data_IF_691553939448
#
_entry.id   IF_691553939448
#
_cell.length_a   1.000
_cell.length_b   1.000
_cell.length_c   1.000
_cell.angle_alpha   90.00
_cell.angle_beta   90.00
_cell.angle_gamma   90.00
#
_symmetry.space_group_name_H-M   'P 1'
#
loop_
_entity.id
_entity.type
_entity.pdbx_description
1 polymer ?
#
# COMPACT_ATOMS: atom_id res chain seq x y z
N UNK A 1 19.89 0.87 14.10
CA UNK A 1 20.02 2.29 13.95
C UNK A 1 19.00 2.49 12.88
N UNK A 2 18.82 2.18 11.94
CA UNK A 2 17.28 2.56 10.98
C UNK A 2 16.12 2.42 11.90
N UNK A 3 15.76 1.28 12.04
CA UNK A 3 14.62 0.68 13.30
C UNK A 3 14.14 1.74 14.13
N UNK A 4 15.36 1.95 14.71
CA UNK A 4 15.12 2.64 15.89
C UNK A 4 14.82 4.19 15.81
N UNK A 5 15.15 4.92 14.48
CA UNK A 5 14.89 6.10 14.23
C UNK A 5 13.37 6.01 13.09
N UNK A 6 12.71 4.72 13.13
CA UNK A 6 11.25 5.21 12.23
C UNK A 6 11.59 4.59 11.19
N UNK A 7 12.40 3.88 10.72
CA UNK A 7 12.51 3.55 9.20
C UNK A 7 12.40 1.94 9.58
N UNK A 8 12.84 1.03 8.38
CA UNK A 8 12.43 -0.46 7.72
C UNK A 8 13.73 -1.12 8.36
N UNK A 9 14.36 -0.34 7.88
CA UNK A 9 16.32 -1.12 8.60
C UNK A 9 16.44 -2.27 7.38
N UNK A 10 15.63 -1.99 6.21
CA UNK A 10 15.92 -3.18 4.89
C UNK A 10 16.71 -2.75 3.48
N UNK A 11 16.64 -1.41 3.39
CA UNK A 11 17.20 -0.76 2.58
C UNK A 11 18.73 -1.75 2.34
N UNK A 12 18.92 -2.15 1.03
CA UNK A 12 20.05 -2.78 0.35
C UNK A 12 19.90 -4.38 0.87
N UNK A 13 19.23 -5.04 1.23
CA UNK A 13 18.89 -6.40 1.65
C UNK A 13 19.14 -7.27 0.36
N UNK A 14 19.13 -6.16 -1.04
CA UNK A 14 19.59 -7.52 -2.26
C UNK A 14 20.92 -6.92 -2.40
N UNK A 15 21.65 -6.49 -1.74
CA UNK A 15 23.45 -5.86 -2.10
C UNK A 15 24.34 -7.37 -0.96
N UNK A 16 25.52 -7.45 -1.59
CA UNK A 16 26.11 -8.49 -1.46
C UNK A 16 26.66 -7.81 0.43
N UNK A 17 26.35 -8.84 1.11
CA UNK A 17 26.91 -8.45 2.58
C UNK A 17 26.06 -7.82 3.65
N UNK A 18 25.16 -7.44 3.29
CA UNK A 18 23.72 -6.87 3.94
C UNK A 18 23.32 -7.59 5.16
N UNK A 19 23.67 -8.91 4.91
CA UNK A 19 22.90 -9.40 6.38
C UNK A 19 23.86 -9.03 7.77
N UNK A 20 25.39 -8.97 7.36
CA UNK A 20 26.61 -8.73 8.03
C UNK A 20 26.95 -7.59 8.91
N UNK A 21 26.45 -6.65 7.72
CA UNK A 21 26.28 -4.71 7.90
C UNK A 21 25.16 -4.70 8.76
N UNK A 22 24.35 -5.16 8.60
CA UNK A 22 23.06 -4.84 9.38
C UNK A 22 23.01 -5.25 10.45
N UNK A 23 23.97 -6.45 10.88
CA UNK A 23 24.28 -7.00 12.39
C UNK A 23 24.76 -6.16 12.97
N UNK A 24 25.63 -5.14 12.45
CA UNK A 24 26.44 -5.02 13.45
C UNK A 24 26.39 -3.70 14.03
N UNK A 25 26.47 -3.53 15.30
CA UNK A 25 26.17 -2.78 16.29
C UNK A 25 27.48 -1.85 17.09
N UNK A 26 28.85 -1.44 16.07
CA UNK A 26 29.85 -0.96 16.81
C UNK A 26 30.83 -1.64 17.61
N UNK A 27 30.62 -3.01 17.65
CA UNK A 27 31.49 -3.65 18.61
C UNK A 27 32.84 -4.48 17.70
N UNK A 28 33.72 -4.15 17.95
CA UNK A 28 34.68 -4.88 16.99
C UNK A 28 35.77 -4.33 15.77
N UNK A 29 36.00 -5.30 15.43
CA UNK A 29 36.49 -4.40 14.30
C UNK A 29 35.52 -3.96 13.53
N UNK A 30 35.40 -2.78 12.49
CA UNK A 30 34.06 -2.08 11.37
C UNK A 30 34.07 -3.08 10.81
N UNK A 31 32.88 -3.13 10.44
CA UNK A 31 32.19 -4.28 9.18
C UNK A 31 32.12 -2.97 7.87
N UNK A 32 32.32 -3.48 6.84
CA UNK A 32 32.34 -3.28 5.77
C UNK A 32 30.93 -3.85 4.86
N UNK A 33 30.25 -2.88 4.41
CA UNK A 33 29.48 -3.32 3.11
C UNK A 33 29.86 -3.58 1.78
N UNK A 34 30.43 -5.52 1.73
CA UNK A 34 31.00 -5.20 0.42
C UNK A 34 30.30 -5.18 -0.88
N UNK A 35 29.05 -4.98 -1.00
CA UNK A 35 28.25 -5.07 -2.06
C UNK A 35 28.15 -3.16 -2.34
N UNK A 36 28.70 -2.26 -1.70
CA UNK A 36 28.92 -0.82 -1.54
C UNK A 36 29.98 -0.73 -1.82
N UNK A 37 30.81 0.16 -2.99
CA UNK A 37 32.01 0.90 -3.13
C UNK A 37 32.27 2.19 -3.56
N UNK A 38 32.77 3.00 -2.70
CA UNK A 38 33.13 4.24 -3.21
C UNK A 38 34.41 4.46 -3.88
N UNK A 39 34.68 4.46 -5.70
CA UNK A 39 35.89 4.32 -6.53
C UNK A 39 36.41 5.89 -6.53
N UNK A 40 35.64 6.87 -6.32
CA UNK A 40 35.94 8.01 -6.55
C UNK A 40 34.94 9.11 -6.12
N UNK A 41 35.04 10.55 -5.96
CA UNK A 41 33.72 11.56 -5.56
C UNK A 41 32.98 11.31 -6.67
N UNK A 42 32.75 10.87 -7.98
CA UNK A 42 31.64 10.28 -8.71
C UNK A 42 31.32 9.24 -9.12
N UNK A 43 32.32 8.78 -8.97
CA UNK A 43 31.95 6.83 -8.57
C UNK A 43 31.55 5.89 -8.11
N UNK A 44 30.88 5.54 -7.97
CA UNK A 44 30.27 4.07 -6.82
C UNK A 44 30.14 2.88 -7.44
N UNK A 45 30.19 2.28 -7.01
CA UNK A 45 29.59 0.71 -7.69
C UNK A 45 28.75 -0.38 -6.58
N UNK A 46 27.90 -0.89 -7.28
CA UNK A 46 26.86 -1.57 -6.24
C UNK A 46 27.18 -3.20 -6.77
N UNK A 47 27.18 -3.54 -5.73
CA UNK A 47 26.71 -5.30 -6.42
C UNK A 47 26.03 -5.88 -5.98
N UNK A 48 24.92 -6.66 -6.56
CA UNK A 48 23.93 -7.48 -6.23
C UNK A 48 24.07 -8.59 -5.74
N UNK A 49 23.35 -9.21 -4.44
CA UNK A 49 23.73 -10.67 -4.67
C UNK A 49 23.18 -11.71 -6.27
N UNK A 50 23.39 -12.56 -6.35
CA UNK A 50 23.48 -13.00 -7.45
C UNK A 50 22.59 -14.06 -7.95
N UNK A 51 21.70 -14.08 -7.11
CA UNK A 51 19.59 -14.02 -7.44
C UNK A 51 19.34 -13.43 -8.05
N UNK A 52 19.76 -11.92 -7.64
CA UNK A 52 18.79 -10.87 -7.96
C UNK A 52 19.71 -10.41 -9.57
N UNK A 53 20.82 -11.24 -10.27
CA UNK A 53 21.65 -10.77 -11.75
C UNK A 53 20.64 -11.11 -12.75
N UNK A 54 19.43 -11.35 -12.88
CA UNK A 54 18.45 -11.73 -13.92
C UNK A 54 17.22 -11.05 -13.48
N UNK A 55 16.78 -10.55 -12.45
CA UNK A 55 15.69 -9.67 -11.86
C UNK A 55 15.59 -8.45 -13.24
N UNK A 56 13.89 -8.79 -13.58
CA UNK A 56 13.79 -8.05 -14.42
C UNK A 56 13.63 -6.43 -14.42
N UNK A 57 13.39 -6.17 -13.23
CA UNK A 57 13.58 -5.18 -12.92
C UNK A 57 14.45 -4.20 -11.97
N UNK A 58 15.48 -4.97 -12.67
CA UNK A 58 17.32 -4.57 -12.30
C UNK A 58 17.35 -3.37 -12.25
N UNK A 59 16.59 -2.37 -13.28
CA UNK A 59 16.57 -0.63 -13.61
C UNK A 59 16.32 0.18 -12.00
N UNK A 60 15.22 -0.64 -11.52
CA UNK A 60 15.15 0.26 -10.30
C UNK A 60 15.92 0.11 -9.01
N UNK A 61 16.93 -0.74 -9.26
CA UNK A 61 18.07 -0.86 -8.14
C UNK A 61 19.15 -0.19 -8.96
N UNK A 62 19.17 0.38 -10.08
CA UNK A 62 20.11 1.43 -10.71
C UNK A 62 19.02 3.21 -10.10
N UNK A 63 18.75 2.80 -9.82
CA UNK A 63 17.32 4.53 -8.92
C UNK A 63 18.34 5.13 -8.06
N UNK A 64 19.05 5.31 -8.05
CA UNK A 64 20.01 5.89 -6.79
C UNK A 64 19.72 7.55 -6.65
N UNK A 65 19.44 8.14 -5.71
CA UNK A 65 19.20 9.75 -5.64
C UNK A 65 19.78 9.71 -4.54
N UNK A 66 20.57 11.18 -4.71
CA UNK A 66 21.60 11.68 -3.34
C UNK A 66 20.55 12.24 -2.25
N UNK A 67 21.23 12.26 -0.97
CA UNK A 67 21.21 12.60 0.07
C UNK A 67 21.97 13.88 0.42
N UNK A 68 22.10 14.64 1.16
CA UNK A 68 23.35 14.99 2.20
C UNK A 68 23.50 14.22 3.37
N UNK A 69 25.12 13.94 3.51
CA UNK A 69 25.73 12.77 4.11
C UNK A 69 25.38 13.37 5.46
N UNK A 70 25.23 14.60 5.91
CA UNK A 70 24.89 14.98 7.80
C UNK A 70 23.47 14.58 7.80
N UNK A 71 22.60 14.25 6.79
CA UNK A 71 21.09 14.07 7.02
C UNK A 71 21.25 12.75 7.94
N UNK A 72 21.87 11.76 7.78
CA UNK A 72 22.00 10.25 8.25
C UNK A 72 22.73 10.05 9.27
N UNK A 73 24.53 10.83 8.87
CA UNK A 73 25.53 10.06 9.60
C UNK A 73 26.08 11.56 10.64
N UNK A 74 25.32 12.62 10.42
CA UNK A 74 25.62 14.05 11.31
C UNK A 74 26.80 14.56 11.24
N UNK A 75 28.24 13.97 11.96
CA UNK A 75 29.60 14.84 12.06
C UNK A 75 30.09 13.31 11.65
N UNK A 76 29.59 12.30 11.43
CA UNK A 76 30.24 10.74 11.56
C UNK A 76 30.70 10.68 9.77
N UNK A 77 31.31 9.97 9.82
CA UNK A 77 32.10 10.06 8.33
C UNK A 77 31.81 8.29 7.75
N UNK A 78 31.77 7.82 6.26
CA UNK A 78 32.10 7.26 5.68
C UNK A 78 33.42 6.70 5.56
N UNK A 79 33.67 5.33 6.33
CA UNK A 79 35.33 4.81 5.90
C UNK A 79 35.53 4.18 4.97
N UNK A 80 36.37 3.65 4.24
CA UNK A 80 36.35 2.92 3.49
C UNK A 80 37.81 1.74 3.35
N UNK A 81 37.52 0.81 2.79
CA UNK A 81 38.69 -0.35 2.97
C UNK A 81 39.41 0.19 1.53
N UNK A 82 40.78 -1.25 1.82
CA UNK A 82 41.37 -1.48 0.55
C UNK A 82 40.96 -2.04 -0.76
N UNK A 83 39.78 -2.40 -0.64
CA UNK A 83 38.61 -2.87 -1.89
C UNK A 83 37.70 -1.65 -2.41
N UNK A 84 38.38 -0.90 -1.36
CA UNK A 84 36.92 0.55 -2.14
C UNK A 84 35.40 0.17 -1.01
N UNK A 85 35.17 -0.85 -0.42
CA UNK A 85 34.00 -1.26 0.11
C UNK A 85 33.67 -0.10 1.22
N UNK A 86 32.43 0.52 1.42
CA UNK A 86 32.14 1.46 2.62
C UNK A 86 31.47 1.13 3.95
N UNK A 87 31.84 1.48 5.19
CA UNK A 87 31.70 1.33 6.06
C UNK A 87 31.24 2.52 7.31
N UNK A 88 31.18 2.41 8.30
CA UNK A 88 30.61 3.74 8.98
C UNK A 88 31.62 3.75 10.21
N UNK A 89 31.94 4.94 10.43
CA UNK A 89 33.10 5.10 11.55
C UNK A 89 32.01 4.92 12.81
N UNK A 90 32.86 4.46 13.59
CA UNK A 90 32.30 3.98 15.36
C UNK A 90 31.72 5.36 15.88
N UNK A 91 31.73 6.53 15.68
CA UNK A 91 30.85 7.33 16.45
C UNK A 91 29.13 7.39 15.73
N UNK A 92 28.66 6.78 14.68
CA UNK A 92 27.84 6.28 14.28
C UNK A 92 27.00 5.28 14.91
N UNK A 93 27.68 4.25 15.77
CA UNK A 93 26.86 3.70 16.36
C UNK A 93 26.90 3.55 18.32
N UNK A 94 27.43 4.94 18.16
CA UNK A 94 27.41 5.39 19.79
C UNK A 94 26.07 5.16 20.36
N UNK A 95 26.08 4.46 21.91
CA UNK A 95 24.93 4.44 22.48
C UNK A 95 24.69 5.50 23.60
N UNK A 96 23.93 5.71 24.07
CA UNK A 96 24.05 6.23 25.78
C UNK A 96 22.43 5.97 26.23
N UNK A 97 22.81 5.91 27.49
CA UNK A 97 21.02 5.49 28.48
C UNK A 97 20.29 6.19 28.13
N UNK A 98 19.21 5.90 27.85
CA UNK A 98 17.90 7.06 27.66
C UNK A 98 16.81 6.08 27.94
N UNK A 99 15.72 6.89 29.28
CA UNK A 99 14.89 6.04 29.99
C UNK A 99 14.97 4.68 30.33
N UNK A 100 16.36 4.46 30.80
CA UNK A 100 16.96 3.02 31.14
C UNK A 100 17.15 1.86 29.78
N UNK A 101 16.90 2.48 28.98
CA UNK A 101 17.56 1.54 27.86
C UNK A 101 18.91 2.01 26.80
N UNK A 102 19.77 1.32 26.10
CA UNK A 102 20.50 1.66 25.63
C UNK A 102 19.94 2.10 24.59
N UNK A 103 20.43 3.53 23.75
CA UNK A 103 19.95 3.94 22.83
C UNK A 103 21.13 4.71 22.02
N UNK A 104 20.89 4.36 20.28
CA UNK A 104 21.84 5.38 19.63
C UNK A 104 21.55 6.44 19.40
N UNK A 105 22.79 7.32 19.97
CA UNK A 105 22.56 9.20 19.60
C UNK A 105 22.59 9.23 18.41
N UNK A 106 22.64 9.06 17.49
CA UNK A 106 22.10 9.19 16.03
C UNK A 106 20.76 9.48 15.44
N UNK A 107 19.90 8.37 16.48
CA UNK A 107 18.09 8.61 16.68
C UNK A 107 17.73 9.92 16.56
N UNK A 108 18.29 10.88 17.48
CA UNK A 108 17.64 11.97 17.53
C UNK A 108 18.32 13.28 16.30
N UNK A 109 19.57 13.07 15.98
CA UNK A 109 20.18 13.81 15.06
C UNK A 109 19.56 13.62 13.73
N UNK A 110 19.47 12.44 13.22
CA UNK A 110 18.53 11.61 12.60
C UNK A 110 17.24 12.67 12.16
N UNK A 111 16.57 12.33 13.08
CA UNK A 111 14.99 12.83 13.89
C UNK A 111 14.92 14.52 13.16
N UNK A 112 15.78 14.91 14.12
CA UNK A 112 16.11 16.82 13.64
C UNK A 112 16.67 16.64 12.41
N UNK A 113 17.35 16.58 11.42
CA UNK A 113 17.83 16.76 9.96
C UNK A 113 16.58 16.17 9.47
N UNK A 114 15.56 15.59 9.73
CA UNK A 114 14.07 15.02 8.63
C UNK A 114 13.08 15.96 8.85
N UNK A 115 13.20 17.49 9.32
CA UNK A 115 12.14 18.30 9.53
C UNK A 115 13.13 19.27 8.28
N UNK A 116 11.79 20.04 7.63
CA UNK A 116 11.97 20.37 6.73
C UNK A 116 12.58 21.85 7.06
N UNK A 117 12.82 22.60 7.88
CA UNK A 117 13.63 23.35 8.59
C UNK A 117 15.09 23.44 9.13
N UNK A 118 15.53 22.18 8.32
CA UNK A 118 16.47 21.85 8.99
C UNK A 118 17.92 22.98 8.16
N UNK A 119 19.28 22.77 8.66
CA UNK A 119 20.07 23.51 7.95
C UNK A 119 20.64 22.80 6.59
N UNK A 120 20.16 21.85 6.27
CA UNK A 120 20.66 21.08 5.09
C UNK A 120 20.40 21.49 3.90
N UNK A 121 21.16 21.32 2.77
CA UNK A 121 21.22 21.49 1.26
C UNK A 121 20.20 20.47 0.64
N UNK A 122 19.53 21.58 -0.18
CA UNK A 122 18.44 20.56 -1.32
C UNK A 122 18.97 20.76 -2.50
N UNK A 123 19.11 19.51 -3.36
CA UNK A 123 20.03 19.51 -4.19
C UNK A 123 18.34 19.40 -5.73
N UNK A 124 17.36 19.30 -5.63
CA UNK A 124 16.58 19.39 -6.29
C UNK A 124 16.62 21.00 -6.75
N UNK A 125 15.30 20.76 -7.91
CA UNK A 125 15.35 22.69 -8.52
C UNK A 125 14.71 23.52 -7.92
N UNK A 126 14.11 23.08 -7.09
CA UNK A 126 13.38 24.07 -5.70
C UNK A 126 13.86 23.76 -4.33
N UNK A 127 13.79 24.96 -3.40
CA UNK A 127 13.89 24.63 -1.87
C UNK A 127 12.61 25.23 -1.18
N UNK A 128 12.54 24.23 0.08
CA UNK A 128 11.50 24.34 0.42
C UNK A 128 11.52 25.94 1.40
N UNK A 129 11.38 26.91 1.05
CA UNK A 129 11.40 28.59 1.59
C UNK A 129 10.31 28.49 2.80
N UNK A 130 9.89 28.17 3.14
CA UNK A 130 8.57 28.23 4.36
C UNK A 130 7.54 27.09 4.32
N UNK A 131 6.89 26.81 4.98
CA UNK A 131 6.11 25.79 5.45
C UNK A 131 5.02 26.01 6.45
N UNK A 132 3.65 26.45 6.51
CA UNK A 132 2.94 27.01 7.58
C UNK A 132 1.82 25.67 8.28
N UNK A 133 2.08 24.87 9.23
CA UNK A 133 1.75 23.71 9.32
C UNK A 133 0.19 23.91 10.02
N UNK A 134 -0.27 25.24 9.70
CA UNK A 134 -1.49 25.57 10.39
C UNK A 134 -2.71 25.34 9.42
N UNK A 135 -1.86 25.47 7.83
CA UNK A 135 -2.54 25.63 6.58
C UNK A 135 -2.27 24.31 5.73
N UNK A 136 -1.10 23.75 6.32
CA UNK A 136 -0.71 22.94 5.71
C UNK A 136 -0.45 23.46 3.99
N UNK A 137 0.21 24.36 3.93
CA UNK A 137 1.07 25.19 3.14
C UNK A 137 2.52 25.29 2.98
N UNK A 138 3.27 24.30 1.80
CA UNK A 138 4.59 24.89 1.49
C UNK A 138 5.26 25.51 0.43
N UNK A 139 5.61 26.23 0.67
CA UNK A 139 6.41 27.18 -0.50
C UNK A 139 7.74 27.39 -0.49
N UNK A 140 7.88 26.90 -2.24
CA UNK A 140 8.87 26.51 -2.23
C UNK A 140 9.59 27.33 -3.49
N UNK A 141 10.79 27.91 -3.45
CA UNK A 141 11.65 28.98 -4.52
C UNK A 141 12.67 28.04 -4.92
N UNK A 142 13.19 28.58 -6.06
CA UNK A 142 14.29 28.02 -6.67
C UNK A 142 15.73 27.92 -6.23
N UNK A 143 16.00 26.67 -6.78
CA UNK A 143 17.36 26.88 -6.01
C UNK A 143 18.40 27.42 -6.52
N UNK A 144 19.61 28.18 -6.54
CA UNK A 144 20.26 28.93 -6.89
C UNK A 144 21.51 27.57 -7.51
N UNK A 145 21.64 26.87 -6.79
CA UNK A 145 22.44 25.71 -7.00
C UNK A 145 22.12 24.68 -7.77
N UNK A 146 21.22 24.24 -8.34
CA UNK A 146 20.08 23.62 -9.04
C UNK A 146 21.13 23.87 -10.52
N UNK A 147 21.90 23.16 -11.01
CA UNK A 147 22.81 22.78 -12.46
C UNK A 147 21.82 22.47 -14.05
N UNK A 148 20.41 22.20 -13.46
CA UNK A 148 19.33 21.94 -14.14
C UNK A 148 19.59 20.43 -14.45
N UNK A 149 19.14 19.87 -15.24
CA UNK A 149 19.29 18.27 -15.97
C UNK A 149 18.66 18.40 -17.19
N UNK A 150 19.36 17.26 -18.27
CA UNK A 150 19.63 17.01 -19.45
C UNK A 150 18.26 17.22 -20.29
N UNK A 151 17.52 16.55 -19.62
CA UNK A 151 16.12 16.69 -19.97
C UNK A 151 14.99 17.75 -20.00
N UNK A 152 15.17 18.40 -18.73
CA UNK A 152 14.01 19.65 -18.63
C UNK A 152 14.51 20.76 -18.62
N UNK A 153 16.28 20.97 -18.31
CA UNK A 153 16.70 22.12 -18.32
C UNK A 153 16.75 22.55 -16.28
N UNK A 154 16.88 24.09 -16.44
CA UNK A 154 16.56 24.92 -15.17
C UNK A 154 15.21 24.94 -14.81
N UNK A 155 14.36 25.62 -13.41
CA UNK A 155 13.31 25.93 -13.77
C UNK A 155 13.35 27.48 -14.08
N UNK A 156 11.70 27.66 -14.27
CA UNK A 156 11.96 29.05 -13.97
C UNK A 156 10.88 30.09 -13.50
N UNK A 157 10.11 28.85 -13.01
CA UNK A 157 8.77 29.17 -12.36
C UNK A 157 9.50 29.63 -11.23
N UNK A 158 9.21 31.36 -10.30
CA UNK A 158 10.18 31.79 -9.07
C UNK A 158 9.90 31.34 -7.94
N UNK A 159 7.96 30.94 -7.61
CA UNK A 159 7.83 30.29 -6.56
C UNK A 159 6.78 29.27 -6.88
N UNK A 160 6.42 28.29 -5.94
CA UNK A 160 5.48 27.23 -6.11
C UNK A 160 4.93 27.37 -4.49
N UNK A 161 3.34 27.54 -4.43
CA UNK A 161 2.85 27.17 -3.48
C UNK A 161 1.73 25.34 -3.65
N UNK A 162 2.49 24.92 -2.27
CA UNK A 162 1.46 23.37 -2.16
C UNK A 162 0.41 23.68 -1.55
N UNK A 163 -0.94 23.66 -1.75
CA UNK A 163 -1.77 23.79 -0.76
C UNK A 163 -2.85 22.06 -0.89
N UNK A 164 -3.43 22.29 0.37
CA UNK A 164 -3.97 20.96 0.33
C UNK A 164 -5.53 21.56 -0.68
N UNK A 165 -5.89 20.84 -1.29
CA UNK A 165 -7.20 21.06 -1.87
C UNK A 165 -8.02 20.17 -1.86
N UNK A 166 -9.16 20.62 -1.33
CA UNK A 166 -10.28 19.57 -1.66
C UNK A 166 -11.30 19.51 -2.36
N UNK A 167 -12.06 18.19 -2.98
CA UNK A 167 -12.72 18.40 -4.09
C UNK A 167 -13.89 19.06 -4.08
N UNK A 168 -14.91 19.63 -3.11
CA UNK A 168 -15.97 20.52 -3.27
C UNK A 168 -15.38 21.57 -3.35
N UNK A 169 -14.35 22.09 -3.39
CA UNK A 169 -14.02 23.96 -3.54
C UNK A 169 -13.07 24.07 -4.59
N UNK A 170 -12.18 22.75 -5.13
CA UNK A 170 -11.37 23.25 -6.15
C UNK A 170 -11.78 23.86 -7.28
N UNK A 171 -12.70 23.38 -8.03
CA UNK A 171 -13.43 24.43 -8.81
C UNK A 171 -13.42 26.04 -9.13
N UNK A 172 -14.12 26.42 -7.79
CA UNK A 172 -14.26 27.47 -7.66
C UNK A 172 -12.78 28.42 -7.32
N UNK A 173 -11.91 27.54 -6.08
CA UNK A 173 -10.73 28.11 -6.38
C UNK A 173 -10.24 28.04 -7.27
N UNK A 174 -9.80 27.57 -8.41
CA UNK A 174 -9.58 27.93 -9.88
C UNK A 174 -9.95 28.78 -10.84
N UNK A 175 -11.21 29.01 -10.55
CA UNK A 175 -12.06 29.90 -11.47
C UNK A 175 -11.27 31.31 -10.49
N UNK A 176 -11.34 31.33 -8.83
CA UNK A 176 -11.34 32.64 -8.56
C UNK A 176 -9.58 33.41 -8.65
N UNK A 177 -9.00 32.02 -9.30
CA UNK A 177 -7.21 32.16 -9.62
C UNK A 177 -6.46 32.05 -7.64
N UNK A 178 -7.26 31.73 -6.99
CA UNK A 178 -6.75 30.66 -6.18
C UNK A 178 -5.58 29.37 -5.92
N UNK A 179 -5.64 28.56 -6.76
CA UNK A 179 -5.56 27.82 -7.31
C UNK A 179 -4.96 27.68 -9.15
N UNK A 180 -4.07 27.31 -9.34
CA UNK A 180 -3.25 27.55 -10.91
C UNK A 180 -4.11 25.90 -11.51
N UNK A 181 -3.70 25.11 -10.70
CA UNK A 181 -3.49 23.46 -11.30
C UNK A 181 -4.45 22.88 -9.89
N UNK A 182 -5.52 22.04 -10.86
CA UNK A 182 -6.27 21.26 -10.00
C UNK A 182 -5.49 19.37 -10.94
N UNK A 183 -5.17 18.95 -9.92
CA UNK A 183 -4.71 17.63 -10.46
C UNK A 183 -5.07 15.81 -9.69
N UNK A 184 -5.14 15.13 -10.53
CA UNK A 184 -6.10 13.46 -10.18
C UNK A 184 -7.02 13.86 -9.91
N UNK A 185 -8.10 14.52 -10.94
CA UNK A 185 -9.34 14.60 -10.60
C UNK A 185 -9.62 13.00 -11.33
N UNK A 186 -10.95 12.38 -10.32
CA UNK A 186 -11.23 10.99 -10.39
C UNK A 186 -12.79 11.23 -10.61
N UNK A 187 -13.40 10.23 -10.39
CA UNK A 187 -14.77 10.11 -10.50
C UNK A 187 -15.92 10.75 -11.72
N UNK A 188 -16.46 10.51 -12.01
CA UNK A 188 -17.50 11.47 -13.05
C UNK A 188 -17.93 12.26 -12.73
N UNK A 189 -18.18 13.12 -11.65
CA UNK A 189 -18.70 14.06 -11.76
C UNK A 189 -18.14 15.19 -11.26
N UNK A 190 -16.91 15.09 -11.08
CA UNK A 190 -15.52 15.90 -10.49
C UNK A 190 -14.77 16.31 -11.67
N UNK A 191 -14.96 14.94 -12.55
CA UNK A 191 -14.88 15.23 -14.11
C UNK A 191 -15.05 15.91 -14.90
N UNK A 192 -16.52 16.18 -14.76
CA UNK A 192 -17.57 16.85 -15.73
C UNK A 192 -17.46 18.11 -15.63
N UNK A 193 -17.56 18.25 -13.68
CA UNK A 193 -17.36 19.79 -13.43
C UNK A 193 -15.82 20.25 -14.25
N UNK A 194 -14.74 19.87 -13.83
CA UNK A 194 -13.84 20.42 -14.53
C UNK A 194 -13.93 20.53 -16.09
N UNK A 195 -14.42 20.14 -16.71
CA UNK A 195 -14.39 19.53 -17.97
C UNK A 195 -15.36 20.88 -18.52
N UNK A 196 -16.18 21.03 -17.78
CA UNK A 196 -17.55 22.50 -17.87
C UNK A 196 -16.68 23.48 -17.78
N UNK A 197 -15.64 23.91 -16.62
CA UNK A 197 -14.72 24.67 -16.58
C UNK A 197 -13.97 25.18 -18.33
N UNK A 198 -13.62 23.96 -18.53
CA UNK A 198 -12.39 24.45 -19.59
C UNK A 198 -12.92 24.65 -20.86
N UNK A 199 -14.64 24.47 -20.90
CA UNK A 199 -15.44 24.66 -21.70
C UNK A 199 -16.24 25.75 -21.96
N UNK A 200 -16.61 26.48 -21.13
CA UNK A 200 -16.97 27.72 -20.55
C UNK A 200 -16.15 28.64 -20.54
N UNK A 201 -14.33 28.25 -19.79
CA UNK A 201 -13.79 29.39 -19.61
C UNK A 201 -13.03 29.88 -20.94
N UNK A 202 -13.69 29.86 -21.85
CA UNK A 202 -13.26 30.91 -23.21
C UNK A 202 -11.32 30.66 -23.60
N UNK A 203 -11.30 29.49 -23.14
CA UNK A 203 -9.56 29.18 -23.08
C UNK A 203 -8.57 29.69 -22.08
N UNK A 204 -9.20 29.71 -21.21
CA UNK A 204 -8.47 30.59 -19.64
C UNK A 204 -7.55 29.06 -18.90
N UNK A 205 -8.52 27.89 -19.28
CA UNK A 205 -8.04 26.52 -18.75
C UNK A 205 -7.63 25.87 -19.93
N UNK A 206 -6.86 24.65 -19.33
CA UNK A 206 -6.40 23.53 -20.74
C UNK A 206 -6.47 22.52 -19.58
N UNK A 207 -6.91 21.27 -20.34
CA UNK A 207 -7.06 19.99 -19.87
C UNK A 207 -5.90 19.06 -20.58
N UNK A 208 -5.63 17.95 -19.52
CA UNK A 208 -4.94 17.57 -20.31
C UNK A 208 -5.43 15.78 -19.32
N UNK A 209 -5.28 14.83 -20.74
CA UNK A 209 -5.79 13.53 -19.94
C UNK A 209 -5.20 12.41 -20.41
N UNK A 210 -4.73 11.41 -19.47
CA UNK A 210 -3.88 10.45 -19.58
C UNK A 210 -4.42 9.05 -18.68
N UNK A 211 -4.38 8.03 -19.05
CA UNK A 211 -4.52 6.80 -18.53
C UNK A 211 -3.68 6.44 -17.77
N UNK A 212 -4.85 6.56 -16.15
CA UNK A 212 -4.08 6.35 -14.96
C UNK A 212 -3.38 4.96 -14.54
N UNK A 213 -2.34 4.79 -14.47
CA UNK A 213 -1.55 3.77 -14.22
C UNK A 213 -1.77 2.86 -12.56
N UNK A 214 -3.06 3.42 -12.08
CA UNK A 214 -3.50 2.95 -10.91
C UNK A 214 -5.45 2.37 -11.26
N UNK A 215 -5.67 1.74 -9.82
CA UNK A 215 -7.03 1.52 -9.88
C UNK A 215 -7.85 1.37 -8.32
N UNK A 216 -9.14 1.85 -8.12
CA UNK A 216 -9.70 1.61 -7.12
C UNK A 216 -9.57 0.09 -6.53
N UNK A 217 -9.85 -0.64 -5.35
CA UNK A 217 -9.56 -2.02 -4.83
C UNK A 217 -10.69 -2.06 -3.70
N UNK A 218 -11.55 -3.60 -3.74
CA UNK A 218 -11.52 -4.07 -2.46
C UNK A 218 -10.38 -4.90 -2.49
N UNK A 219 -9.98 -4.87 -1.33
CA UNK A 219 -8.46 -5.76 -0.85
C UNK A 219 -9.51 -6.54 0.53
N UNK A 220 -8.57 -7.35 0.43
CA UNK A 220 -8.75 -8.24 1.59
C UNK A 220 -7.96 -8.68 2.56
N UNK A 221 -7.81 -9.08 4.25
CA UNK A 221 -7.04 -9.87 4.71
C UNK A 221 -7.31 -10.99 4.66
N UNK A 222 -6.11 -11.68 3.64
CA UNK A 222 -6.18 -13.34 3.64
C UNK A 222 -5.39 -14.47 4.34
N UNK A 223 -5.46 -13.96 5.83
CA UNK A 223 -4.27 -14.82 6.54
C UNK A 223 -5.67 -15.11 7.79
N UNK A 224 -6.68 -14.34 7.68
CA UNK A 224 -7.78 -14.64 9.28
C UNK A 224 -9.31 -14.63 8.55
N UNK A 225 -10.10 -15.04 8.99
CA UNK A 225 -11.88 -14.64 9.05
C UNK A 225 -11.84 -15.66 7.81
N UNK A 226 -13.37 -15.47 7.26
CA UNK A 226 -13.89 -15.69 6.13
C UNK A 226 -12.70 -15.23 4.86
N UNK A 227 -12.25 -14.55 4.69
CA UNK A 227 -11.20 -14.08 4.03
C UNK A 227 -10.34 -14.33 3.62
N UNK A 228 -10.08 -15.43 4.29
CA UNK A 228 -8.39 -16.42 4.12
C UNK A 228 -8.67 -17.26 2.81
N UNK A 229 -10.26 -17.87 2.58
CA UNK A 229 -10.70 -18.88 2.04
C UNK A 229 -11.14 -18.10 0.85
N UNK A 230 -10.07 -18.66 -0.58
CA UNK A 230 -10.03 -18.26 -1.55
C UNK A 230 -11.67 -18.24 -2.79
N UNK A 231 -12.21 -19.27 -2.02
CA UNK A 231 -13.72 -19.44 -2.24
C UNK A 231 -14.96 -18.16 -2.18
N UNK A 232 -14.47 -17.41 -0.86
CA UNK A 232 -14.99 -16.90 -0.49
C UNK A 232 -15.00 -15.60 -0.97
N UNK A 233 -13.44 -14.90 -1.51
CA UNK A 233 -13.09 -13.87 -2.03
C UNK A 233 -13.61 -14.01 -3.40
N UNK A 234 -13.72 -15.36 -3.88
CA UNK A 234 -14.61 -15.49 -5.28
C UNK A 234 -15.96 -15.01 -5.45
N UNK A 235 -16.65 -15.90 -4.24
CA UNK A 235 -17.95 -15.00 -4.40
C UNK A 235 -18.28 -13.58 -4.30
N UNK A 236 -17.56 -13.44 -3.03
CA UNK A 236 -17.57 -11.41 -2.93
C UNK A 236 -17.29 -10.98 -4.71
N UNK A 237 -16.72 -11.40 -5.01
CA UNK A 237 -16.32 -10.82 -6.75
C UNK A 237 -17.71 -11.11 -7.50
N UNK A 238 -18.53 -11.88 -7.45
CA UNK A 238 -19.46 -12.70 -8.27
C UNK A 238 -20.35 -11.58 -7.41
N UNK A 239 -20.55 -10.68 -6.60
CA UNK A 239 -22.02 -10.50 -6.22
C UNK A 239 -21.81 -9.13 -6.10
N UNK A 240 -20.48 -8.19 -7.50
CA UNK A 240 -20.17 -7.08 -7.24
C UNK A 240 -20.73 -7.20 -9.32
N UNK A 241 -21.30 -5.87 -9.69
CA UNK A 241 -21.59 -5.60 -10.93
C UNK A 241 -20.74 -4.95 -11.54
N UNK A 242 -19.48 -5.20 -11.19
CA UNK A 242 -18.29 -4.09 -11.51
C UNK A 242 -18.09 -3.30 -12.65
N UNK A 243 -18.87 -3.71 -14.25
CA UNK A 243 -19.09 -2.70 -14.73
C UNK A 243 -20.26 -1.59 -14.73
N UNK A 244 -21.45 -2.19 -13.78
CA UNK A 244 -21.97 -1.18 -13.50
C UNK A 244 -21.19 -0.23 -12.12
N UNK A 245 -20.60 -0.45 -11.85
CA UNK A 245 -20.12 -0.10 -10.16
C UNK A 245 -19.08 0.78 -10.87
N UNK A 246 -18.16 0.79 -12.17
CA UNK A 246 -16.95 1.65 -12.59
C UNK A 246 -17.83 2.28 -13.43
N UNK A 247 -19.17 2.02 -14.47
CA UNK A 247 -19.48 3.13 -14.88
C UNK A 247 -20.37 4.35 -14.26
N UNK A 248 -20.54 4.07 -13.31
CA UNK A 248 -21.41 4.91 -12.18
C UNK A 248 -20.21 5.83 -11.40
N UNK A 249 -18.95 5.43 -10.67
CA UNK A 249 -18.32 5.65 -10.43
C UNK A 249 -17.24 6.83 -11.16
N UNK A 250 -17.35 6.06 -11.88
CA UNK A 250 -15.90 6.97 -13.10
C UNK A 250 -16.83 7.92 -14.43
N UNK A 251 -18.21 7.78 -14.37
CA UNK A 251 -19.08 8.42 -15.37
C UNK A 251 -18.55 8.42 -16.63
N UNK A 252 -17.33 6.91 -17.05
CA UNK A 252 -17.16 7.19 -18.57
C UNK A 252 -15.88 7.01 -18.68
N UNK A 253 -14.86 7.86 -17.39
CA UNK A 253 -13.69 8.16 -17.75
C UNK A 253 -12.93 6.93 -17.17
N UNK A 254 -13.04 6.06 -17.35
CA UNK A 254 -12.42 4.51 -16.25
C UNK A 254 -13.19 3.37 -16.78
N UNK A 255 -12.12 1.94 -16.73
CA UNK A 255 -12.80 1.18 -17.29
C UNK A 255 -12.62 -0.29 -16.25
N UNK A 256 -12.95 -1.10 -16.00
CA UNK A 256 -12.65 -2.20 -15.09
C UNK A 256 -11.32 -3.24 -15.54
N UNK A 257 -10.83 -3.17 -14.53
CA UNK A 257 -10.02 -3.74 -14.21
C UNK A 257 -9.53 -5.52 -13.83
N UNK A 258 -8.93 -6.32 -14.30
CA UNK A 258 -9.22 -7.79 -13.93
C UNK A 258 -7.65 -8.23 -13.10
N UNK A 259 -6.81 -7.20 -12.65
CA UNK A 259 -5.55 -7.50 -12.08
C UNK A 259 -4.76 -6.72 -12.04
N UNK A 260 -3.91 -6.72 -11.12
CA UNK A 260 -2.96 -5.37 -10.62
C UNK A 260 -2.31 -4.68 -11.48
N UNK A 261 -1.85 -5.54 -12.36
CA UNK A 261 -0.56 -4.45 -13.58
C UNK A 261 -1.71 -4.08 -14.98
N UNK A 262 -0.80 -2.75 -15.17
CA UNK A 262 -1.96 -2.23 -15.92
C UNK A 262 -1.33 -2.61 -17.58
N UNK A 263 -2.88 -2.32 -18.53
CA UNK A 263 -2.79 -3.28 -19.65
C UNK A 263 -2.17 -2.59 -20.59
N UNK A 264 -1.31 -1.05 -20.23
CA UNK A 264 -0.94 -0.22 -21.25
C UNK A 264 0.91 -0.16 -20.96
N UNK A 265 1.42 -1.02 -20.59
CA UNK A 265 2.64 -1.25 -19.73
C UNK A 265 3.20 -2.14 -21.01
N UNK A 266 4.55 -2.30 -21.66
CA UNK A 266 5.39 -2.76 -22.20
C UNK A 266 5.58 -4.64 -21.95
N UNK A 267 5.15 -4.66 -20.29
CA UNK A 267 5.60 -6.37 -19.74
C UNK A 267 4.37 -6.49 -20.27
N UNK A 268 3.41 -6.34 -19.53
CA UNK A 268 1.64 -6.67 -20.11
C UNK A 268 1.82 -6.87 -20.92
N UNK A 269 1.89 -5.92 -22.14
CA UNK A 269 1.93 -6.63 -24.08
C UNK A 269 2.57 -7.17 -24.56
N UNK A 270 3.42 -7.86 -23.63
CA UNK A 270 4.47 -8.03 -24.06
C UNK A 270 4.27 -9.69 -24.33
N UNK A 271 3.24 -10.11 -22.96
CA UNK A 271 2.48 -11.68 -23.05
C UNK A 271 0.87 -11.61 -22.66
N UNK A 272 0.54 -10.52 -23.17
CA UNK A 272 -1.26 -10.08 -23.10
C UNK A 272 -2.16 -11.51 -23.77
N UNK A 273 -1.09 -12.30 -24.47
CA UNK A 273 -1.89 -13.27 -25.38
C UNK A 273 -2.14 -14.78 -24.54
N UNK A 274 -1.46 -14.20 -23.30
CA UNK A 274 -0.84 -15.59 -22.49
C UNK A 274 -1.31 -15.64 -20.60
N UNK A 275 -1.79 -14.05 -21.00
CA UNK A 275 -2.76 -13.62 -19.73
C UNK A 275 -3.97 -14.17 -19.78
N UNK A 276 -4.24 -15.35 -18.66
CA UNK A 276 -6.12 -15.90 -18.54
C UNK A 276 -6.51 -15.18 -16.64
N UNK A 277 -7.35 -14.38 -17.57
CA UNK A 277 -7.75 -13.84 -15.95
C UNK A 277 -9.51 -13.96 -15.97
N UNK A 278 -9.97 -14.73 -14.44
CA UNK A 278 -11.06 -14.78 -14.49
C UNK A 278 -11.87 -13.26 -14.14
N UNK A 279 -12.84 -13.24 -14.76
CA UNK A 279 -13.44 -11.93 -14.97
C UNK A 279 -14.59 -11.45 -14.26
N UNK A 280 -14.59 -12.92 -13.59
CA UNK A 280 -16.03 -12.93 -12.12
C UNK A 280 -17.29 -11.66 -12.39
N UNK A 281 -17.53 -12.27 -13.51
CA UNK A 281 -19.18 -11.82 -14.06
C UNK A 281 -20.24 -12.10 -12.97
N UNK A 282 -21.15 -10.74 -12.74
CA UNK A 282 -21.92 -10.83 -11.56
C UNK A 282 -23.17 -12.25 -11.83
N UNK A 283 -23.15 -12.87 -10.90
CA UNK A 283 -23.44 -14.52 -10.36
C UNK A 283 -23.88 -14.78 -9.56
N UNK A 284 -25.17 -14.70 -8.71
CA UNK A 284 -25.21 -15.22 -7.51
C UNK A 284 -25.23 -17.00 -7.28
N UNK A 285 -25.93 -17.39 -8.47
CA UNK A 285 -25.38 -18.45 -8.79
C UNK A 285 -23.69 -18.93 -8.74
N UNK A 286 -22.99 -18.24 -9.18
CA UNK A 286 -21.55 -18.78 -9.28
C UNK A 286 -21.05 -18.44 -8.07
N UNK A 287 -21.58 -17.45 -7.17
CA UNK A 287 -20.93 -17.22 -6.09
C UNK A 287 -21.71 -18.56 -4.93
N UNK A 288 -22.48 -18.83 -4.98
CA UNK A 288 -23.14 -19.99 -4.24
C UNK A 288 -22.57 -21.19 -4.68
N UNK A 289 -21.88 -21.31 -5.70
CA UNK A 289 -21.23 -22.75 -6.54
C UNK A 289 -20.03 -22.55 -5.72
N UNK A 290 -19.38 -21.93 -5.58
CA UNK A 290 -17.80 -21.53 -5.26
C UNK A 290 -18.23 -22.27 -3.83
N UNK A 291 -19.00 -21.44 -3.11
CA UNK A 291 -19.26 -21.25 -1.86
C UNK A 291 -19.45 -23.34 -1.00
N UNK A 292 -20.36 -23.42 -1.52
CA UNK A 292 -20.70 -25.00 -1.78
C UNK A 292 -19.57 -25.57 -1.83
N UNK A 293 -18.86 -25.79 -3.19
CA UNK A 293 -17.78 -26.21 -3.43
C UNK A 293 -16.59 -25.94 -2.29
N UNK A 294 -16.38 -25.03 -1.71
CA UNK A 294 -15.71 -24.78 -0.48
C UNK A 294 -16.04 -25.10 0.67
N UNK A 295 -16.52 -25.66 0.79
CA UNK A 295 -17.70 -26.39 2.28
C UNK A 295 -18.43 -25.34 3.20
N UNK A 296 -18.62 -24.38 2.79
CA UNK A 296 -20.01 -23.08 3.18
C UNK A 296 -21.27 -23.70 3.29
N UNK A 297 -21.26 -25.72 3.42
CA UNK A 297 -22.62 -25.87 3.96
C UNK A 297 -23.61 -25.96 4.44
N UNK A 298 -22.75 -25.72 6.07
CA UNK A 298 -23.52 -25.78 7.25
C UNK A 298 -24.43 -24.33 8.10
N UNK A 299 -25.18 -24.89 8.68
CA UNK A 299 -25.21 -23.77 9.71
C UNK A 299 -25.24 -23.39 10.85
N UNK A 300 -25.27 -22.17 11.70
CA UNK A 300 -24.81 -22.30 12.77
C UNK A 300 -25.07 -23.54 14.13
N UNK A 301 -25.92 -24.02 13.83
CA UNK A 301 -25.53 -25.30 14.53
C UNK A 301 -25.20 -27.02 14.05
N UNK A 302 -24.33 -26.48 12.69
CA UNK A 302 -23.47 -27.61 12.33
C UNK A 302 -24.47 -28.57 11.10
N UNK A 303 -25.64 -28.31 10.94
CA UNK A 303 -26.71 -28.74 10.24
C UNK A 303 -26.36 -28.37 8.85
N UNK A 304 -27.19 -29.14 7.49
CA UNK A 304 -26.75 -28.55 6.49
C UNK A 304 -27.93 -27.52 6.41
N UNK A 305 -27.05 -26.08 5.46
CA UNK A 305 -27.50 -25.12 5.09
C UNK A 305 -28.79 -24.77 4.50
N UNK A 306 -30.21 -24.21 4.77
CA UNK A 306 -31.34 -24.37 3.60
C UNK A 306 -31.08 -22.74 3.77
N UNK A 307 -31.03 -22.26 2.13
CA UNK A 307 -31.14 -21.34 1.47
C UNK A 307 -32.86 -20.62 2.48
N UNK A 308 -32.66 -19.24 2.41
CA UNK A 308 -34.08 -18.72 2.45
C UNK A 308 -34.64 -19.28 4.29
N UNK A 309 -33.99 -20.49 4.32
CA UNK A 309 -34.55 -20.35 6.19
C UNK A 309 -33.55 -20.30 7.28
N UNK A 310 -31.99 -20.87 6.79
CA UNK A 310 -30.95 -20.17 7.87
C UNK A 310 -30.26 -18.86 7.41
N UNK A 311 -29.78 -17.96 7.98
CA UNK A 311 -29.69 -16.38 7.69
C UNK A 311 -28.27 -16.09 7.19
N UNK A 312 -27.21 -17.28 7.96
CA UNK A 312 -25.83 -17.42 7.36
C UNK A 312 -25.34 -18.86 7.47
N UNK A 313 -24.13 -18.78 6.07
CA UNK A 313 -23.68 -20.28 5.94
C UNK A 313 -22.87 -20.32 7.16
N UNK A 314 -22.20 -21.56 7.29
CA UNK A 314 -20.83 -21.20 8.44
C UNK A 314 -19.95 -22.68 7.08
N UNK A 315 -18.97 -22.81 7.65
CA UNK A 315 -17.96 -23.29 7.32
C UNK A 315 -16.85 -24.03 8.58
N UNK A 316 -16.93 -25.76 8.62
CA UNK A 316 -16.07 -26.28 9.15
C UNK A 316 -14.81 -26.26 9.30
N UNK A 317 -14.50 -26.37 10.34
CA UNK A 317 -12.77 -25.73 10.18
C UNK A 317 -12.40 -26.79 9.94
N UNK A 318 -10.87 -27.27 9.67
CA UNK A 318 -9.81 -28.37 9.30
C UNK A 318 -8.62 -27.93 9.46
N UNK A 319 -7.89 -28.89 10.25
CA UNK A 319 -6.21 -28.25 9.89
C UNK A 319 -6.07 -27.22 10.62
N UNK A 320 -5.13 -26.43 9.37
CA UNK A 320 -4.19 -25.04 10.01
C UNK A 320 -5.41 -23.80 9.71
N UNK A 321 -7.08 -24.01 9.16
CA UNK A 321 -8.17 -23.51 9.73
C UNK A 321 -8.64 -22.96 10.77
N UNK A 322 -8.03 -24.20 11.75
CA UNK A 322 -8.80 -23.73 13.26
C UNK A 322 -7.47 -23.09 13.87
N UNK A 323 -6.61 -22.14 13.44
CA UNK A 323 -6.20 -20.59 13.98
C UNK A 323 -6.83 -19.92 15.25
N UNK A 324 -6.22 -19.63 16.06
CA UNK A 324 -6.55 -18.98 16.85
C UNK A 324 -7.61 -17.98 16.69
N UNK A 325 -6.98 -17.06 15.65
CA UNK A 325 -8.25 -16.02 15.24
C UNK A 325 -9.43 -16.70 14.86
N UNK A 326 -9.39 -18.05 14.16
CA UNK A 326 -10.69 -18.08 13.09
C UNK A 326 -11.75 -18.55 14.70
N UNK A 327 -10.84 -19.61 15.52
CA UNK A 327 -11.43 -19.88 16.38
C UNK A 327 -12.30 -18.89 17.15
N UNK A 328 -11.75 -17.36 17.50
CA UNK A 328 -12.03 -16.36 17.83
C UNK A 328 -12.94 -15.59 17.69
N UNK A 329 -13.34 -16.05 15.89
CA UNK A 329 -13.46 -14.70 15.04
C UNK A 329 -15.07 -14.27 15.53
N UNK A 330 -15.79 -13.30 15.19
CA UNK A 330 -16.64 -12.51 15.40
C UNK A 330 -16.94 -11.42 14.17
N UNK A 331 -18.21 -11.54 14.00
CA UNK A 331 -18.39 -9.81 13.00
C UNK A 331 -18.17 -9.15 14.30
N UNK A 332 -17.76 -7.51 13.40
CA UNK A 332 -17.60 -6.49 14.57
C UNK A 332 -19.22 -6.15 15.54
N UNK A 333 -20.30 -6.63 15.03
CA UNK A 333 -21.07 -6.03 15.81
C UNK A 333 -21.44 -7.31 16.65
N UNK A 334 -21.28 -7.98 16.82
CA UNK A 334 -21.07 -9.27 17.89
C UNK A 334 -22.20 -10.40 17.27
N UNK A 335 -23.21 -10.17 16.06
CA UNK A 335 -24.03 -11.03 15.59
C UNK A 335 -23.96 -12.50 15.29
N UNK A 336 -22.78 -12.45 14.48
CA UNK A 336 -22.16 -14.32 14.26
C UNK A 336 -20.50 -14.42 14.98
N UNK A 337 -19.78 -15.36 15.08
CA UNK A 337 -19.13 -15.86 15.76
C UNK A 337 -19.08 -17.26 15.64
N UNK A 338 -17.79 -17.62 15.70
CA UNK A 338 -17.25 -18.81 15.58
C UNK A 338 -18.15 -19.94 16.71
N UNK A 339 -18.28 -20.58 16.24
CA UNK A 339 -19.55 -21.78 17.52
C UNK A 339 -18.56 -23.26 17.54
N UNK A 340 -18.72 -23.97 18.43
CA UNK A 340 -18.18 -24.83 18.50
C UNK A 340 -18.99 -25.86 19.20
N UNK A 341 -19.65 -26.69 18.48
CA UNK A 341 -20.20 -27.99 18.51
C UNK A 341 -19.67 -29.65 18.48
N UNK A 342 -19.74 -30.38 19.53
CA UNK A 342 -18.88 -31.64 20.02
C UNK A 342 -17.73 -31.70 19.54
N UNK A 343 -17.02 -30.20 19.72
CA UNK A 343 -15.44 -30.16 19.77
C UNK A 343 -14.86 -29.86 18.06
N UNK A 344 -15.74 -29.72 17.57
CA UNK A 344 -15.82 -28.96 16.07
C UNK A 344 -15.63 -27.75 16.08
N UNK A 345 -15.41 -26.94 15.28
CA UNK A 345 -15.38 -25.51 14.71
C UNK A 345 -16.21 -25.64 13.87
N UNK A 346 -17.02 -24.22 13.73
CA UNK A 346 -17.82 -23.48 12.95
C UNK A 346 -17.68 -22.16 12.56
N UNK A 347 -17.27 -21.92 11.40
CA UNK A 347 -17.18 -20.20 11.19
C UNK A 347 -17.89 -19.89 10.43
N UNK A 348 -18.57 -18.79 10.50
CA UNK A 348 -19.63 -18.04 10.03
C UNK A 348 -19.41 -17.34 8.40
N UNK A 349 -19.94 -17.16 7.29
CA UNK A 349 -19.66 -16.49 6.69
C UNK A 349 -20.38 -14.74 6.79
N UNK A 350 -19.04 -14.80 7.72
CA UNK A 350 -19.42 -12.56 8.17
C UNK A 350 -18.57 -12.28 7.83
N UNK A 351 -18.05 -11.09 6.96
CA UNK A 351 -17.57 -9.98 6.37
C UNK A 351 -17.20 -8.74 7.28
N UNK A 352 -16.27 -8.81 8.18
CA UNK A 352 -16.41 -7.48 8.70
C UNK A 352 -15.20 -6.42 7.32
N UNK A 353 -16.33 -5.29 7.27
CA UNK A 353 -15.78 -4.39 6.45
C UNK A 353 -15.46 -3.05 7.09
N UNK A 354 -14.46 -2.54 6.56
CA UNK A 354 -14.03 -1.20 6.87
C UNK A 354 -13.64 -0.36 5.94
N UNK A 355 -14.31 0.67 6.12
CA UNK A 355 -13.85 1.99 5.33
C UNK A 355 -13.70 3.24 5.91
N UNK A 356 -13.67 4.58 5.52
CA UNK A 356 -13.60 6.37 5.41
C UNK A 356 -15.13 7.02 5.11
N UNK A 357 -14.83 7.69 5.93
CA UNK A 357 -15.96 8.52 5.92
C UNK A 357 -15.32 10.32 5.92
N UNK A 358 -15.71 11.27 5.18
CA UNK A 358 -16.76 10.79 3.44
C UNK A 358 -15.93 9.90 2.51
N UNK A 359 -16.75 9.26 1.62
CA UNK A 359 -15.60 8.37 0.82
C UNK A 359 -17.54 8.03 -0.12
N UNK A 360 -17.31 8.61 -1.39
CA UNK A 360 -18.51 7.86 -2.29
C UNK A 360 -18.39 5.74 -2.79
N UNK A 361 -17.02 5.66 -2.75
CA UNK A 361 -16.51 4.61 -3.16
C UNK A 361 -17.27 3.43 -2.00
N UNK A 362 -16.89 3.71 -0.73
CA UNK A 362 -17.39 3.23 0.72
C UNK A 362 -19.34 3.52 0.36
N UNK A 363 -19.52 4.50 0.29
CA UNK A 363 -21.01 4.54 0.07
C UNK A 363 -22.00 3.32 -1.03
N UNK A 364 -21.45 3.38 -2.38
CA UNK A 364 -21.43 2.63 -3.19
C UNK A 364 -21.57 1.28 -2.75
N UNK A 365 -20.23 0.63 -2.43
CA UNK A 365 -20.32 -0.41 -1.73
C UNK A 365 -21.22 -0.73 -0.94
N UNK A 366 -21.48 0.37 0.22
CA UNK A 366 -22.34 0.06 1.39
C UNK A 366 -23.67 -0.46 0.39
N UNK A 367 -23.88 0.30 -0.36
CA UNK A 367 -25.31 0.36 -1.38
C UNK A 367 -25.27 -1.65 -1.98
N UNK A 368 -24.19 -1.55 -2.61
CA UNK A 368 -23.92 -3.20 -3.65
C UNK A 368 -23.73 -4.72 -2.45
N UNK A 369 -23.69 -3.98 -1.32
CA UNK A 369 -23.22 -5.01 -0.09
C UNK A 369 -24.54 -5.32 0.87
N UNK A 370 -25.24 -4.40 1.03
CA UNK A 370 -25.85 -3.98 2.61
C UNK A 370 -27.57 -4.08 2.17
N UNK A 371 -27.27 -3.39 0.76
CA UNK A 371 -28.89 -3.24 -0.34
C UNK A 371 -29.23 -4.30 -0.95
N UNK A 372 -28.49 -5.05 -1.40
CA UNK A 372 -28.21 -6.27 -2.69
C UNK A 372 -28.21 -7.06 -2.00
N UNK A 373 -29.37 -8.06 -1.62
CA UNK A 373 -29.66 -9.49 -1.48
C UNK A 373 -29.21 -10.61 -2.10
N UNK A 374 -28.17 -10.30 -3.42
CA UNK A 374 -27.05 -11.11 -3.89
C UNK A 374 -25.60 -10.62 -3.40
N UNK A 375 -25.88 -9.96 -2.42
CA UNK A 375 -24.44 -9.86 -2.20
C UNK A 375 -24.62 -10.73 -0.33
N UNK A 376 -25.64 -10.82 -0.07
CA UNK A 376 -26.09 -11.18 1.93
C UNK A 376 -26.87 -12.40 1.38
N UNK A 377 -28.44 -12.00 1.50
CA UNK A 377 -29.63 -13.12 1.99
C UNK A 377 -28.73 -14.19 0.82
N UNK A 378 -29.12 -14.26 -0.64
CA UNK A 378 -28.99 -15.20 -1.36
C UNK A 378 -27.71 -15.80 -1.35
N UNK A 379 -27.07 -15.35 -1.06
CA UNK A 379 -25.86 -16.53 -0.44
C UNK A 379 -25.32 -16.70 0.68
N UNK A 380 -26.63 -16.70 1.52
CA UNK A 380 -26.14 -16.77 3.01
C UNK A 380 -24.61 -16.31 4.00
N UNK A 381 -24.53 -15.00 3.20
CA UNK A 381 -23.28 -13.70 3.77
C UNK A 381 -24.26 -12.70 4.32
N UNK A 382 -23.05 -12.60 5.83
CA UNK A 382 -23.12 -11.59 5.80
C UNK A 382 -22.29 -9.96 6.36
N UNK A 383 -22.62 -9.52 5.87
CA UNK A 383 -21.92 -8.01 5.86
C UNK A 383 -21.88 -7.08 6.36
N UNK A 384 -20.96 -6.60 7.44
CA UNK A 384 -21.18 -5.48 8.74
C UNK A 384 -20.18 -4.46 8.34
N UNK A 385 -20.30 -3.06 7.94
CA UNK A 385 -19.47 -2.24 7.79
C UNK A 385 -19.37 -1.16 9.20
N UNK A 386 -17.94 -1.06 9.03
CA UNK A 386 -17.57 -0.04 10.05
C UNK A 386 -16.67 1.06 9.86
N UNK A 387 -17.17 2.15 9.99
CA UNK A 387 -16.40 3.63 9.66
C UNK A 387 -15.34 3.81 10.36
N UNK A 388 -14.34 4.76 10.19
CA UNK A 388 -12.93 4.70 10.98
C UNK A 388 -12.47 5.60 10.17
N UNK A 389 -11.01 5.96 10.97
CA UNK A 389 -10.22 6.83 10.35
C UNK A 389 -9.08 5.48 9.55
N UNK A 390 -8.70 6.38 8.69
CA UNK A 390 -7.46 5.68 7.73
C UNK A 390 -6.24 5.32 8.41
N UNK A 391 -5.69 6.01 9.34
CA UNK A 391 -4.30 6.06 10.34
C UNK A 391 -4.92 4.61 11.42
N UNK A 392 -5.70 4.78 12.27
CA UNK A 392 -6.13 4.48 13.26
C UNK A 392 -6.91 2.96 13.19
N UNK A 393 -7.89 3.44 12.26
CA UNK A 393 -8.45 2.30 11.60
C UNK A 393 -8.22 1.25 10.80
N UNK A 394 -7.92 1.94 9.80
CA UNK A 394 -8.07 1.28 8.34
C UNK A 394 -6.39 0.46 8.51
N UNK A 395 -5.56 1.09 8.78
CA UNK A 395 -4.31 1.29 8.78
C UNK A 395 -3.69 0.19 9.87
N UNK A 396 -4.25 0.48 11.27
CA UNK A 396 -3.81 -0.41 12.56
C UNK A 396 -4.24 -1.51 12.43
N UNK A 397 -5.93 -1.85 12.08
CA UNK A 397 -6.14 -3.26 12.00
C UNK A 397 -5.64 -3.81 10.26
N UNK A 398 -5.66 -3.46 9.07
CA UNK A 398 -4.88 -4.17 8.68
C UNK A 398 -3.47 -4.29 8.72
N UNK A 399 -2.28 -3.56 9.70
CA UNK A 399 -1.37 -3.62 9.85
C UNK A 399 -1.04 -4.63 11.05
N UNK A 400 -2.20 -5.17 12.01
CA UNK A 400 -2.34 -5.06 13.40
C UNK A 400 -1.04 -4.41 14.42
N UNK A 401 -0.89 -3.48 14.06
CA UNK A 401 -0.18 -2.31 14.88
C UNK A 401 -0.27 -1.71 16.15
N UNK A 402 -0.48 -2.14 16.95
CA UNK A 402 -0.27 -1.70 18.17
C UNK A 402 -0.65 0.17 18.20
N UNK A 403 0.95 0.46 17.90
CA UNK A 403 1.59 1.73 18.14
C UNK A 403 0.33 2.92 16.54
N UNK A 404 -0.59 1.89 15.88
CA UNK A 404 -1.13 2.21 15.18
C UNK A 404 -2.69 1.97 15.35
N UNK A 405 -2.70 1.98 16.93
CA UNK A 405 -4.21 1.75 17.22
C UNK A 405 -5.12 0.56 17.56
N UNK A 406 -4.23 -0.84 16.72
CA UNK A 406 -4.53 -1.95 17.08
C UNK A 406 -4.94 -2.55 18.39
N UNK A 407 -5.83 -3.26 18.48
CA UNK A 407 -6.56 -3.55 20.19
C UNK A 407 -6.18 -4.85 20.88
N UNK A 408 -5.02 -5.41 19.84
CA UNK A 408 -4.95 -7.03 20.11
C UNK A 408 -5.77 -8.02 19.20
N UNK A 409 -7.44 -7.47 18.87
CA UNK A 409 -7.77 -8.37 18.47
C UNK A 409 -8.45 -8.34 16.76
N UNK A 410 -7.70 -9.57 16.37
CA UNK A 410 -8.14 -9.18 14.76
C UNK A 410 -9.52 -8.96 14.23
N UNK A 411 -9.82 -8.23 13.26
CA UNK A 411 -11.13 -7.60 13.35
C UNK A 411 -11.49 -7.74 11.44
N UNK A 412 -10.04 -6.79 11.05
CA UNK A 412 -10.86 -6.78 9.69
C UNK A 412 -10.64 -7.60 8.61
N UNK A 413 -11.69 -7.82 7.85
CA UNK A 413 -11.35 -9.05 6.54
C UNK A 413 -11.62 -8.21 5.32
N UNK A 414 -12.02 -6.84 5.41
CA UNK A 414 -11.88 -6.43 3.68
C UNK A 414 -12.09 -4.80 4.56
N UNK A 415 -11.76 -4.18 3.06
CA UNK A 415 -11.81 -2.58 2.72
C UNK A 415 -11.20 -2.44 1.40
N UNK A 416 -11.80 -0.59 1.36
CA UNK A 416 -11.36 -0.33 0.11
C UNK A 416 -10.96 0.87 0.08
N UNK A 417 -9.32 0.57 -0.66
CA UNK A 417 -8.64 1.25 -1.17
C UNK A 417 -9.24 2.21 -2.30
N UNK A 418 -9.81 3.75 -2.29
CA UNK A 418 -10.13 4.40 -3.10
C UNK A 418 -9.31 4.84 -4.16
N UNK A 419 -8.03 4.48 -4.09
CA UNK A 419 -6.92 4.28 -4.77
C UNK A 419 -5.87 3.52 -4.34
N UNK A 420 -5.45 2.34 -5.26
CA UNK A 420 -4.03 1.92 -5.64
C UNK A 420 -2.90 2.75 -5.94
N UNK A 421 -2.35 3.66 -5.40
CA UNK A 421 -1.25 3.87 -6.35
C UNK A 421 0.43 3.23 -6.28
N UNK A 422 0.76 3.05 -7.95
CA UNK A 422 1.29 2.61 -7.59
C UNK A 422 3.12 3.35 -8.05
N UNK A 423 4.14 2.82 -8.03
CA UNK A 423 5.14 3.86 -8.17
C UNK A 423 5.29 3.35 -9.22
N UNK A 424 6.40 4.59 -10.11
CA UNK A 424 6.60 4.75 -12.01
C UNK A 424 7.55 3.43 -12.04
N UNK A 425 7.41 2.56 -10.94
CA UNK A 425 7.85 0.48 -11.62
C UNK A 425 6.57 -0.25 -11.21
N UNK A 426 6.67 -0.69 -12.01
CA UNK A 426 5.38 -2.16 -11.77
C UNK A 426 6.04 -3.35 -10.93
N UNK A 427 7.07 -3.01 -9.73
CA UNK A 427 7.64 -4.22 -9.39
C UNK A 427 6.48 -4.87 -8.01
N UNK A 428 5.47 -5.66 -8.55
CA UNK A 428 4.75 -6.18 -7.51
C UNK A 428 5.76 -7.90 -7.03
N UNK A 429 7.11 -7.80 -7.34
CA UNK A 429 7.25 -9.05 -6.88
C UNK A 429 7.42 -8.89 -5.44
N UNK A 430 7.34 -9.99 -4.38
CA UNK A 430 7.29 -10.13 -3.11
C UNK A 430 5.96 -9.86 -2.32
N UNK A 431 5.32 -9.24 -3.24
CA UNK A 431 3.90 -9.22 -2.20
C UNK A 431 3.02 -9.65 -1.73
N UNK A 432 3.07 -11.32 -2.60
CA UNK A 432 2.60 -12.11 -2.11
C UNK A 432 3.75 -13.68 -1.53
N UNK A 433 4.55 -12.69 -1.04
CA UNK A 433 6.30 -13.92 -0.97
C UNK A 433 5.58 -14.74 0.25
N UNK A 434 6.37 -15.89 -0.13
CA UNK A 434 5.97 -17.46 0.75
C UNK A 434 7.71 -17.01 1.92
N UNK A 435 8.89 -16.22 1.41
CA UNK A 435 9.51 -16.01 2.71
C UNK A 435 9.35 -15.51 4.31
N UNK A 436 9.50 -15.91 5.25
CA UNK A 436 8.91 -15.84 6.25
C UNK A 436 9.22 -14.47 6.80
N UNK A 437 10.74 -14.39 6.60
CA UNK A 437 11.46 -13.38 6.32
C UNK A 437 11.29 -11.90 6.08
N UNK A 438 10.47 -11.92 4.88
CA UNK A 438 9.82 -11.15 4.05
C UNK A 438 8.36 -11.15 4.38
N UNK A 439 7.77 -11.85 4.70
CA UNK A 439 6.10 -11.58 4.23
C UNK A 439 5.55 -10.60 5.66
N UNK A 440 5.75 -10.22 6.75
CA UNK A 440 5.49 -9.14 7.06
C UNK A 440 5.89 -7.74 6.43
N UNK A 441 6.70 -7.83 6.00
CA UNK A 441 7.31 -6.54 5.52
C UNK A 441 6.86 -6.38 4.11
N UNK A 442 6.47 -7.09 3.22
CA UNK A 442 5.61 -7.23 1.63
C UNK A 442 4.26 -7.41 1.67
N UNK A 443 3.80 -8.19 2.40
CA UNK A 443 2.55 -8.51 2.32
C UNK A 443 1.48 -7.78 2.22
N UNK A 444 0.71 -7.33 0.71
CA UNK A 444 -0.29 -6.82 0.34
C UNK A 444 -1.16 -7.08 0.71
N UNK A 445 -1.62 -8.63 0.83
CA UNK A 445 -2.67 -8.81 0.80
C UNK A 445 -2.80 -9.84 2.25
N UNK A 446 -1.96 -10.39 2.70
CA UNK A 446 -1.42 -11.40 4.17
C UNK A 446 -1.99 -12.52 2.89
N UNK A 447 -1.98 -13.04 2.25
CA UNK A 447 -1.60 -14.38 1.07
C UNK A 447 -0.12 -14.59 0.76
N UNK A 448 0.06 -15.94 0.72
CA UNK A 448 1.28 -16.69 0.40
C UNK A 448 0.76 -17.14 -1.31
N UNK A 449 1.82 -16.91 -2.04
CA UNK A 449 1.91 -16.93 -3.33
C UNK A 449 3.43 -18.13 -3.75
N UNK A 450 3.56 -19.59 -4.32
CA UNK A 450 4.60 -19.99 -4.60
C UNK A 450 5.25 -19.58 -5.74
N UNK A 451 4.24 -19.28 -6.49
CA UNK A 451 4.76 -18.33 -7.60
C UNK A 451 5.52 -16.92 -7.81
N UNK A 452 5.03 -15.91 -6.40
CA UNK A 452 5.90 -15.00 -6.26
C UNK A 452 7.10 -15.29 -5.52
N UNK A 453 7.77 -16.94 -5.63
CA UNK A 453 9.27 -17.65 -5.05
C UNK A 453 9.90 -17.30 -5.72
N UNK A 454 11.27 -16.25 -6.28
CA UNK A 454 12.18 -16.29 -6.79
C UNK A 454 12.42 -17.56 -7.46
N UNK A 455 13.01 -18.63 -6.64
CA UNK A 455 13.91 -19.53 -6.75
C UNK A 455 13.37 -20.42 -7.51
N UNK A 456 12.18 -20.27 -7.94
CA UNK A 456 11.32 -20.92 -9.08
C UNK A 456 11.36 -20.84 -10.72
N UNK A 457 12.13 -19.64 -10.55
CA UNK A 457 12.32 -18.55 -12.03
C UNK A 457 14.04 -18.82 -12.74
#
# INVERSE_FOLDING_TARGET
MAVAAGGNGNEGQVVEGFDEFKAYEGEGDPVYFKGVQLIDDYTFAITYQADYANYYYLITFAGFSPAPMQMYLGENEIIVNENKECGLSEGFYKKEAKDGVDAFVMVDVINNNLKWDSDLPYSGPYVVSNYDASSRTATLTLNPVYPGDDARGKPSIETLTYVKVISETQNDQLLKGEIDIISGITGGDETKAALKLVDEGAGKFAETHYDRAGYGKLGFRCDLGPTAFAEVRQAICYTINRPEFAQTFTGGFGSVVHGPYYTGFSAYKAVEDEIILNQYAYSSDSANAVLDEGGWIYNEKGEPYVAGTDPVRYKKLEGYERSPQNIAFKSTDGAYKTVEIDGEFYMPLAINYFGTQPNNVTDMLITAWQSNPNATTEIGAYIVYTSTDFNTGIYGELSQNTDAGWDGVAKLNAINFATGFNSAAYDFSFNMTIDPAQYDNYSAYYLMDEADFFENY
#
